data_IF_242716519233
#
_entry.id   IF_242716519233
#
_cell.length_a   1.000
_cell.length_b   1.000
_cell.length_c   1.000
_cell.angle_alpha   90.00
_cell.angle_beta   90.00
_cell.angle_gamma   90.00
#
_symmetry.space_group_name_H-M   'P 1'
#
loop_
_entity.id
_entity.type
_entity.pdbx_description
1 polymer ?
#
# COMPACT_ATOMS: atom_id res chain seq x y z
N UNK A 1 38.91 45.62 -69.18
CA UNK A 1 37.53 45.52 -67.44
C UNK A 1 37.18 43.98 -67.89
N UNK A 2 36.64 43.44 -66.96
CA UNK A 2 36.33 41.95 -66.79
C UNK A 2 35.35 42.03 -66.83
N UNK A 3 34.76 41.55 -67.67
CA UNK A 3 33.35 41.04 -67.67
C UNK A 3 33.35 39.73 -66.78
N UNK A 4 32.49 39.07 -65.74
CA UNK A 4 32.16 37.80 -65.36
C UNK A 4 31.32 37.81 -64.56
N UNK A 5 30.03 36.85 -64.64
CA UNK A 5 28.88 36.98 -64.43
C UNK A 5 28.33 36.19 -62.98
N UNK A 6 27.42 37.05 -62.96
CA UNK A 6 26.47 36.72 -61.57
C UNK A 6 26.11 35.21 -61.89
N UNK A 7 26.74 34.18 -60.66
CA UNK A 7 25.43 32.71 -60.31
C UNK A 7 26.42 31.97 -59.66
N UNK A 8 25.62 32.20 -57.88
CA UNK A 8 26.56 31.37 -56.89
C UNK A 8 25.34 31.65 -55.93
N UNK A 9 23.98 31.62 -55.75
CA UNK A 9 23.47 30.37 -54.81
C UNK A 9 23.81 29.89 -53.44
N UNK A 10 23.42 29.93 -52.63
CA UNK A 10 23.82 29.37 -51.35
C UNK A 10 24.83 28.76 -50.93
N UNK A 11 25.68 29.25 -50.12
CA UNK A 11 26.00 28.84 -48.65
C UNK A 11 25.58 28.93 -47.70
N UNK A 12 24.70 28.24 -47.29
CA UNK A 12 24.06 28.16 -46.10
C UNK A 12 25.48 27.96 -44.93
N UNK A 13 25.66 28.95 -44.08
CA UNK A 13 26.70 28.70 -42.96
C UNK A 13 26.30 27.45 -42.55
N UNK A 14 26.47 25.88 -42.72
CA UNK A 14 26.79 24.61 -42.00
C UNK A 14 27.03 24.90 -40.50
N UNK A 15 26.27 25.21 -40.14
CA UNK A 15 26.01 25.18 -37.79
C UNK A 15 25.75 23.84 -37.99
N UNK A 16 26.66 22.86 -38.26
CA UNK A 16 27.32 21.59 -37.93
C UNK A 16 27.90 22.13 -36.25
N UNK A 17 26.20 22.37 -35.58
CA UNK A 17 26.51 21.86 -33.94
C UNK A 17 26.17 20.75 -33.84
N UNK A 18 27.75 19.97 -33.70
CA UNK A 18 27.71 18.61 -32.77
C UNK A 18 26.99 18.65 -31.86
N UNK A 19 25.85 18.60 -31.52
CA UNK A 19 25.53 18.08 -29.89
C UNK A 19 26.13 17.28 -29.26
N UNK A 20 27.33 17.34 -28.89
CA UNK A 20 27.58 16.92 -27.97
C UNK A 20 27.12 17.14 -26.27
N UNK A 21 26.28 16.79 -26.40
CA UNK A 21 25.72 16.30 -24.96
C UNK A 21 26.45 15.63 -23.70
N UNK A 22 27.56 15.98 -23.92
CA UNK A 22 28.30 15.18 -22.57
C UNK A 22 27.70 15.97 -21.25
N UNK A 23 26.56 14.83 -20.94
CA UNK A 23 26.28 15.08 -19.66
C UNK A 23 27.13 14.72 -18.39
N UNK A 24 28.43 14.40 -18.76
CA UNK A 24 29.56 14.18 -18.22
C UNK A 24 29.10 12.41 -17.04
N UNK A 25 30.22 12.23 -16.79
CA UNK A 25 29.60 10.68 -15.31
C UNK A 25 28.63 10.89 -14.60
N UNK A 26 28.21 9.75 -14.22
CA UNK A 26 26.88 10.13 -13.11
C UNK A 26 27.27 10.19 -12.29
N UNK A 27 27.19 11.23 -11.10
CA UNK A 27 27.43 11.47 -9.77
C UNK A 27 27.41 10.17 -8.86
N UNK A 28 28.73 10.60 -8.08
CA UNK A 28 28.69 8.83 -7.65
C UNK A 28 28.24 9.39 -6.12
N UNK A 29 27.35 8.29 -5.52
CA UNK A 29 26.96 8.38 -3.88
C UNK A 29 27.74 8.64 -2.73
N UNK A 30 27.91 9.59 -2.02
CA UNK A 30 28.59 9.75 -1.11
C UNK A 30 28.24 8.62 -0.10
N UNK A 31 29.59 8.26 0.29
CA UNK A 31 29.42 7.17 1.55
C UNK A 31 29.17 7.73 2.81
N UNK A 32 28.25 7.02 3.87
CA UNK A 32 27.74 7.32 5.42
C UNK A 32 29.03 7.48 6.46
N UNK A 33 29.62 7.99 6.92
CA UNK A 33 30.94 8.31 8.20
C UNK A 33 30.07 7.36 9.23
N UNK A 34 30.82 6.75 9.81
CA UNK A 34 30.56 5.39 10.35
C UNK A 34 29.53 5.61 11.44
N UNK A 35 29.66 6.80 11.99
CA UNK A 35 29.28 7.46 13.49
C UNK A 35 27.85 8.41 13.00
N UNK A 36 27.48 8.40 11.46
CA UNK A 36 26.57 9.52 11.19
C UNK A 36 24.85 7.88 11.06
N UNK A 37 24.12 8.86 11.56
CA UNK A 37 22.47 8.00 11.83
C UNK A 37 22.54 8.47 10.53
N UNK A 38 21.17 7.33 9.77
CA UNK A 38 20.97 7.65 8.43
C UNK A 38 20.30 9.18 7.83
N UNK A 39 19.29 9.68 9.30
CA UNK A 39 18.63 10.40 9.34
C UNK A 39 19.22 12.11 8.95
N UNK A 40 20.52 11.50 9.44
CA UNK A 40 21.92 12.94 10.02
C UNK A 40 22.40 12.98 8.04
N UNK A 41 22.65 11.69 7.84
CA UNK A 41 22.95 11.78 6.29
C UNK A 41 22.22 11.90 5.52
N UNK A 42 21.26 11.82 5.42
CA UNK A 42 20.52 12.36 4.35
C UNK A 42 20.17 13.75 4.39
N UNK A 43 20.50 14.59 5.63
CA UNK A 43 20.32 15.87 5.44
C UNK A 43 21.72 16.69 5.39
N UNK A 44 22.89 16.01 5.20
CA UNK A 44 24.02 16.64 5.27
C UNK A 44 24.27 16.97 3.59
N UNK A 45 25.07 18.13 3.59
CA UNK A 45 24.98 18.83 2.51
C UNK A 45 25.69 18.16 1.09
N UNK A 46 26.75 17.00 1.59
CA UNK A 46 26.98 16.34 0.57
C UNK A 46 25.44 15.21 0.05
N UNK A 47 24.46 14.66 0.78
CA UNK A 47 23.58 13.82 0.29
C UNK A 47 22.60 14.79 -0.56
N UNK A 48 22.49 15.85 -0.03
CA UNK A 48 21.51 16.90 -0.73
C UNK A 48 22.24 17.16 -2.72
N UNK A 49 23.63 17.94 -2.22
CA UNK A 49 24.29 18.12 -3.63
C UNK A 49 24.31 16.71 -4.33
N UNK A 50 24.56 15.44 -4.00
CA UNK A 50 24.28 14.37 -4.45
C UNK A 50 23.05 14.18 -5.33
N UNK A 51 21.76 14.76 -4.53
CA UNK A 51 20.22 14.28 -5.35
C UNK A 51 20.38 15.30 -6.42
N UNK A 52 20.62 16.58 -5.76
CA UNK A 52 20.67 17.68 -6.91
C UNK A 52 21.36 17.37 -8.40
N UNK A 53 22.29 16.85 -8.26
CA UNK A 53 23.33 16.71 -9.38
C UNK A 53 23.05 15.50 -10.26
N UNK A 54 22.44 14.62 -9.22
CA UNK A 54 22.21 12.80 -10.05
C UNK A 54 20.62 13.92 -10.66
N UNK A 55 19.98 14.46 -10.16
CA UNK A 55 18.58 15.13 -10.86
C UNK A 55 19.02 15.55 -12.09
N UNK A 56 20.15 16.57 -12.33
CA UNK A 56 20.61 17.24 -13.43
C UNK A 56 20.63 16.58 -14.39
N UNK A 57 22.09 15.28 -14.18
CA UNK A 57 22.07 14.08 -15.12
C UNK A 57 21.52 13.30 -15.82
N UNK A 58 20.42 13.16 -15.10
CA UNK A 58 19.28 12.21 -15.77
C UNK A 58 18.22 13.49 -16.72
N UNK A 59 18.44 14.34 -16.48
CA UNK A 59 17.68 15.46 -17.09
C UNK A 59 18.84 15.53 -18.55
N UNK A 60 19.80 15.81 -18.40
CA UNK A 60 20.82 15.79 -19.40
C UNK A 60 21.02 14.26 -20.35
N UNK A 61 20.90 13.21 -19.52
CA UNK A 61 20.72 12.02 -20.52
C UNK A 61 19.58 11.63 -20.82
N UNK A 62 18.49 12.24 -20.66
CA UNK A 62 17.07 11.40 -21.11
C UNK A 62 16.32 13.45 -21.51
N UNK A 63 16.54 14.03 -22.39
CA UNK A 63 15.82 15.52 -22.44
C UNK A 63 14.30 15.13 -22.39
N UNK A 64 13.91 14.16 -23.31
CA UNK A 64 12.47 13.83 -23.37
C UNK A 64 11.94 12.42 -22.15
N UNK A 65 12.36 12.47 -21.49
CA UNK A 65 11.52 11.40 -20.44
C UNK A 65 11.25 11.89 -19.04
N UNK A 66 11.57 13.40 -18.81
CA UNK A 66 10.13 13.77 -18.31
C UNK A 66 8.81 13.94 -19.31
N UNK A 67 8.38 12.78 -19.51
CA UNK A 67 7.33 12.40 -20.36
C UNK A 67 6.05 13.36 -19.72
N UNK A 68 4.85 13.80 -20.50
CA UNK A 68 3.70 14.35 -20.17
C UNK A 68 3.05 13.75 -18.77
N UNK A 69 3.38 12.61 -18.49
CA UNK A 69 3.26 11.62 -17.15
C UNK A 69 3.73 12.20 -16.17
N UNK A 70 4.63 12.80 -15.64
CA UNK A 70 5.01 13.66 -14.38
C UNK A 70 4.56 14.84 -14.52
N UNK A 71 3.97 15.22 -15.92
CA UNK A 71 3.47 17.22 -15.83
C UNK A 71 1.76 16.62 -15.70
N UNK A 72 1.19 15.33 -16.04
CA UNK A 72 -0.22 15.33 -15.63
C UNK A 72 -0.11 15.13 -14.15
N UNK A 73 0.46 14.26 -13.66
CA UNK A 73 0.99 13.82 -12.48
C UNK A 73 1.33 15.00 -11.61
N UNK A 74 2.09 15.98 -11.72
CA UNK A 74 1.89 17.25 -11.11
C UNK A 74 0.87 18.34 -11.43
N UNK A 75 0.65 18.34 -12.26
CA UNK A 75 -1.40 19.15 -12.58
C UNK A 75 -2.40 18.45 -11.71
N UNK A 76 -2.54 16.94 -11.79
CA UNK A 76 -3.07 16.11 -10.91
C UNK A 76 -3.06 16.36 -9.11
N UNK A 77 -1.70 16.66 -9.00
CA UNK A 77 -1.36 17.00 -7.52
C UNK A 77 -1.20 18.25 -7.04
N UNK A 78 -1.39 19.05 -8.21
CA UNK A 78 -1.78 20.81 -7.77
C UNK A 78 -3.10 21.10 -7.71
N UNK A 79 -3.87 20.40 -9.15
CA UNK A 79 -5.56 20.05 -8.62
C UNK A 79 -6.12 19.38 -7.40
N UNK A 80 -5.67 18.94 -6.89
CA UNK A 80 -5.62 17.42 -5.97
C UNK A 80 -5.71 18.86 -4.17
N UNK A 81 -4.22 19.63 -4.50
CA UNK A 81 -3.93 20.26 -3.39
C UNK A 81 -4.66 21.60 -3.22
N UNK A 82 -5.56 22.07 -4.78
CA UNK A 82 -6.52 22.98 -4.54
C UNK A 82 -7.60 22.89 -4.04
N UNK A 83 -8.22 21.41 -4.71
CA UNK A 83 -9.67 20.33 -4.34
C UNK A 83 -9.42 20.08 -2.41
N UNK A 84 -8.24 19.98 -2.03
CA UNK A 84 -7.93 19.83 -0.54
C UNK A 84 -7.73 20.81 0.34
N UNK A 85 -7.65 22.27 -0.40
CA UNK A 85 -7.48 23.68 0.78
C UNK A 85 -8.92 23.99 0.49
N UNK A 86 -10.11 23.70 -0.61
CA UNK A 86 -11.31 23.93 -0.22
C UNK A 86 -11.94 22.88 0.49
N UNK A 87 -11.64 21.45 0.28
CA UNK A 87 -12.40 20.47 1.31
C UNK A 87 -11.21 19.73 2.26
N UNK A 88 -10.83 20.76 3.23
CA UNK A 88 -10.41 20.35 4.30
C UNK A 88 -11.15 19.62 5.15
N UNK A 89 -11.32 18.37 5.26
CA UNK A 89 -12.44 18.24 6.28
C UNK A 89 -12.37 18.97 7.49
N UNK A 90 -12.96 19.49 7.91
CA UNK A 90 -13.27 19.98 9.65
C UNK A 90 -13.43 18.62 9.91
N UNK A 91 -11.86 18.71 10.72
CA UNK A 91 -11.68 17.31 11.80
C UNK A 91 -12.22 17.76 13.24
N UNK A 92 -13.88 16.59 12.49
CA UNK A 92 -15.35 16.65 13.79
C UNK A 92 -14.19 16.16 14.82
N UNK A 93 -13.10 15.24 14.81
CA UNK A 93 -12.74 14.38 15.74
C UNK A 93 -11.78 14.64 16.65
N UNK A 94 -10.70 16.23 16.88
CA UNK A 94 -10.15 16.49 17.07
C UNK A 94 -8.58 15.77 17.03
N UNK A 95 -7.84 16.03 17.86
CA UNK A 95 -5.84 15.48 17.93
C UNK A 95 -6.09 13.80 18.45
N UNK A 96 -5.18 13.21 17.94
CA UNK A 96 -5.11 11.83 18.46
C UNK A 96 -4.75 11.70 20.07
N UNK A 97 -5.76 11.36 21.14
CA UNK A 97 -4.83 11.71 22.46
C UNK A 97 -3.34 10.66 22.17
N UNK A 98 -2.48 11.98 23.32
CA UNK A 98 -1.29 11.36 23.83
C UNK A 98 -1.00 10.15 24.54
N UNK A 99 -0.16 9.18 24.17
CA UNK A 99 0.05 7.70 24.46
C UNK A 99 0.43 8.40 26.52
N UNK A 100 0.46 8.45 27.78
CA UNK A 100 1.50 8.17 28.75
C UNK A 100 2.00 7.29 28.49
N UNK A 101 2.66 7.99 29.40
CA UNK A 101 4.17 7.13 29.71
C UNK A 101 4.36 6.24 30.73
N UNK A 102 4.32 5.17 30.69
CA UNK A 102 5.00 4.02 31.52
C UNK A 102 5.70 4.85 32.88
N UNK A 103 5.11 4.76 33.92
CA UNK A 103 6.82 4.95 34.98
C UNK A 103 7.69 4.24 35.12
N UNK A 104 9.04 4.44 35.51
CA UNK A 104 10.31 3.64 35.75
C UNK A 104 9.62 2.44 36.74
N UNK A 105 9.93 1.76 36.94
CA UNK A 105 9.92 0.71 37.83
C UNK A 105 8.63 -0.19 37.87
N UNK A 106 7.39 0.30 36.95
CA UNK A 106 5.66 -0.62 36.98
C UNK A 106 6.27 -1.96 36.35
N UNK A 107 5.54 -2.71 36.27
CA UNK A 107 4.96 -4.11 35.58
C UNK A 107 4.30 -3.15 34.07
N UNK A 108 4.17 -4.00 33.19
CA UNK A 108 3.45 -3.95 32.03
C UNK A 108 1.76 -3.87 32.27
N UNK A 109 1.66 -4.56 33.26
CA UNK A 109 0.05 -5.03 33.24
C UNK A 109 -0.05 -4.23 35.05
N UNK A 110 0.68 -3.72 35.34
CA UNK A 110 0.11 -3.00 36.33
C UNK A 110 0.02 -1.72 35.44
N UNK A 111 0.43 -1.08 34.93
CA UNK A 111 0.99 0.18 33.81
C UNK A 111 -0.64 0.61 33.59
N UNK A 112 -0.98 -0.82 33.17
CA UNK A 112 -2.26 -1.15 32.28
C UNK A 112 -3.75 -0.69 32.91
N UNK A 113 -3.52 -1.14 34.33
CA UNK A 113 -4.56 -1.25 34.71
C UNK A 113 -4.78 0.41 35.56
N UNK A 114 -3.25 1.23 35.59
CA UNK A 114 -3.99 2.51 35.95
C UNK A 114 -5.01 3.58 35.52
N UNK A 115 -5.28 4.20 36.08
CA UNK A 115 -6.59 4.88 35.28
C UNK A 115 -5.79 5.85 34.17
N UNK A 116 -5.22 6.24 34.20
CA UNK A 116 -4.63 7.08 33.36
C UNK A 116 -4.64 6.37 31.81
N UNK A 117 -3.77 5.16 32.43
CA UNK A 117 -3.69 4.20 30.37
C UNK A 117 -5.10 3.75 30.38
N UNK A 118 -5.91 3.30 31.17
CA UNK A 118 -7.41 3.23 30.98
C UNK A 118 -8.23 4.18 30.19
N UNK A 119 -8.14 5.83 30.71
CA UNK A 119 -8.58 6.96 30.00
C UNK A 119 -8.17 6.64 28.87
N UNK A 120 -6.85 6.74 28.82
CA UNK A 120 -6.22 6.95 27.42
C UNK A 120 -6.72 5.97 26.20
N UNK A 121 -7.04 4.58 26.65
CA UNK A 121 -7.98 4.08 26.09
C UNK A 121 -9.27 3.67 25.20
N UNK A 122 -9.93 4.50 26.31
CA UNK A 122 -11.20 5.09 25.91
C UNK A 122 -11.11 6.26 25.34
N UNK A 123 -10.43 6.95 25.33
CA UNK A 123 -10.66 8.22 24.26
C UNK A 123 -9.55 7.97 23.16
N UNK A 124 -8.54 7.14 23.11
CA UNK A 124 -8.08 6.26 21.66
C UNK A 124 -9.11 5.58 20.88
N UNK A 125 -10.42 4.87 21.31
CA UNK A 125 -11.42 4.25 20.94
C UNK A 125 -12.09 5.02 20.25
N UNK A 126 -12.73 6.38 21.42
CA UNK A 126 -13.78 6.98 20.75
C UNK A 126 -12.85 8.23 19.28
N UNK A 127 -11.97 8.26 20.08
CA UNK A 127 -10.74 8.88 18.06
C UNK A 127 -10.86 8.03 17.13
N UNK A 128 -10.35 6.74 17.25
CA UNK A 128 -10.56 5.68 16.25
C UNK A 128 -11.93 5.63 15.53
N UNK A 129 -13.24 5.35 16.09
CA UNK A 129 -14.71 5.47 16.11
C UNK A 129 -14.92 6.73 15.36
N UNK A 130 -14.08 7.91 15.50
CA UNK A 130 -14.65 9.50 14.99
C UNK A 130 -13.29 9.29 13.50
N UNK A 131 -12.73 9.28 13.35
CA UNK A 131 -11.56 9.38 12.48
C UNK A 131 -11.31 7.70 11.27
N UNK A 132 -12.13 6.76 11.93
CA UNK A 132 -12.64 5.42 11.43
C UNK A 132 -14.25 5.94 10.13
N UNK A 133 -13.92 5.44 8.99
CA UNK A 133 -14.79 5.77 7.78
C UNK A 133 -15.55 4.38 8.37
N UNK A 134 -16.23 4.86 9.36
CA UNK A 134 -18.00 3.18 9.74
C UNK A 134 -18.33 2.71 8.33
N UNK A 135 -18.24 3.93 7.48
CA UNK A 135 -18.57 3.54 5.73
C UNK A 135 -18.26 2.86 5.19
N UNK A 136 -16.73 2.09 5.48
CA UNK A 136 -16.00 1.27 4.37
C UNK A 136 -15.57 0.03 4.96
N UNK A 137 -15.83 -0.36 5.94
CA UNK A 137 -15.61 -1.50 6.99
C UNK A 137 -16.50 -1.98 7.86
N UNK A 138 -18.34 -1.78 7.67
CA UNK A 138 -18.79 -2.45 7.87
C UNK A 138 -19.08 -3.51 6.99
N UNK A 139 -19.15 -5.09 6.90
CA UNK A 139 -19.18 -5.54 6.05
C UNK A 139 -20.53 -4.82 5.00
N UNK A 140 -20.43 -5.60 4.44
CA UNK A 140 -21.44 -4.99 2.79
C UNK A 140 -23.01 -5.00 3.97
N UNK A 141 -23.34 -6.30 4.60
CA UNK A 141 -24.38 -6.16 5.52
C UNK A 141 -25.06 -4.89 6.17
N UNK A 142 -24.87 -3.73 6.02
CA UNK A 142 -25.28 -2.56 7.09
C UNK A 142 -25.39 -1.09 6.38
N UNK A 143 -25.45 -1.21 4.88
CA UNK A 143 -25.48 0.33 4.23
C UNK A 143 -27.08 0.27 3.57
N UNK A 144 -28.25 -0.20 4.05
CA UNK A 144 -29.42 0.60 3.85
C UNK A 144 -30.80 -0.34 4.90
N UNK A 145 -30.74 0.31 5.80
CA UNK A 145 -31.88 -0.07 6.90
C UNK A 145 -33.37 -0.69 6.38
N UNK A 146 -33.79 -0.27 5.13
CA UNK A 146 -34.48 -0.17 4.37
C UNK A 146 -35.10 -1.19 2.87
N UNK A 147 -33.93 -2.36 2.66
CA UNK A 147 -33.70 -3.01 1.96
C UNK A 147 -32.74 -3.72 1.63
N UNK A 148 -32.35 -4.17 2.59
CA UNK A 148 -31.30 -5.34 2.16
C UNK A 148 -31.40 -6.72 2.77
N UNK A 149 -32.05 -7.54 2.27
CA UNK A 149 -32.41 -9.01 2.26
C UNK A 149 -31.04 -9.51 3.01
N UNK A 150 -30.82 -9.97 4.12
CA UNK A 150 -29.73 -10.32 4.94
C UNK A 150 -29.22 -11.65 4.40
N UNK A 151 -28.12 -11.85 3.16
CA UNK A 151 -28.15 -13.23 2.95
C UNK A 151 -27.35 -13.84 4.09
N UNK A 152 -28.49 -14.76 4.96
CA UNK A 152 -28.13 -15.66 5.92
C UNK A 152 -26.67 -16.37 4.97
N UNK A 153 -26.01 -16.96 5.66
CA UNK A 153 -24.64 -18.07 5.59
C UNK A 153 -25.70 -19.45 5.52
N UNK A 154 -25.26 -19.88 4.22
CA UNK A 154 -25.87 -21.23 4.19
C UNK A 154 -25.28 -22.37 5.21
N UNK A 155 -23.99 -22.07 6.17
CA UNK A 155 -22.91 -22.60 6.56
C UNK A 155 -23.65 -22.98 8.03
N UNK A 156 -24.87 -22.60 8.22
CA UNK A 156 -25.39 -22.39 9.85
C UNK A 156 -25.02 -21.71 10.87
N UNK A 157 -25.22 -22.09 11.97
CA UNK A 157 -24.69 -21.72 13.23
C UNK A 157 -23.15 -21.45 13.30
N UNK A 158 -22.05 -20.43 13.59
CA UNK A 158 -21.11 -20.87 13.81
C UNK A 158 -20.88 -21.58 15.60
N UNK A 159 -20.37 -23.19 15.83
CA UNK A 159 -19.87 -23.80 16.89
C UNK A 159 -19.36 -23.37 17.93
N UNK A 160 -19.88 -23.09 19.12
CA UNK A 160 -19.66 -22.22 20.58
C UNK A 160 -18.35 -23.04 21.16
N UNK A 161 -17.58 -22.39 21.62
CA UNK A 161 -16.33 -22.83 22.14
C UNK A 161 -16.45 -23.24 23.69
N UNK A 162 -16.10 -24.58 23.94
CA UNK A 162 -16.72 -24.98 24.77
C UNK A 162 -15.73 -24.42 26.15
N UNK A 163 -16.78 -24.22 27.21
CA UNK A 163 -16.33 -24.32 28.42
C UNK A 163 -14.82 -24.76 28.98
N UNK A 164 -13.86 -23.95 29.50
CA UNK A 164 -12.50 -24.97 30.27
C UNK A 164 -12.96 -25.24 32.19
N UNK A 165 -13.12 -26.28 32.13
CA UNK A 165 -13.64 -26.70 33.61
C UNK A 165 -12.34 -26.35 34.39
N UNK A 166 -12.77 -25.38 35.94
CA UNK A 166 -12.53 -24.83 36.89
C UNK A 166 -11.25 -25.66 37.19
N UNK A 167 -10.06 -25.52 37.38
CA UNK A 167 -8.69 -26.00 38.06
C UNK A 167 -7.80 -26.80 37.06
N UNK A 168 -8.27 -27.00 35.56
CA UNK A 168 -7.76 -27.45 34.26
C UNK A 168 -7.15 -26.76 33.34
N UNK A 169 -5.81 -27.24 33.65
CA UNK A 169 -4.90 -27.02 32.35
C UNK A 169 -5.18 -26.61 30.96
N UNK A 170 -4.65 -25.48 30.68
CA UNK A 170 -5.39 -25.12 29.17
C UNK A 170 -4.60 -25.78 28.24
N UNK A 171 -3.53 -26.93 28.00
CA UNK A 171 -2.47 -27.68 27.55
C UNK A 171 -3.54 -28.99 27.68
N UNK A 172 -4.64 -29.46 28.90
CA UNK A 172 -4.83 -30.58 28.98
C UNK A 172 -6.21 -30.23 28.40
N UNK A 173 -6.88 -29.34 28.62
CA UNK A 173 -8.08 -28.87 27.95
C UNK A 173 -7.73 -28.70 26.19
N UNK A 174 -7.03 -28.39 25.75
CA UNK A 174 -6.57 -28.97 24.13
C UNK A 174 -6.95 -29.89 23.89
N UNK A 175 -6.68 -30.73 24.83
CA UNK A 175 -6.40 -32.40 24.48
C UNK A 175 -8.31 -33.14 24.66
N UNK A 176 -8.63 -32.30 25.25
CA UNK A 176 -10.60 -32.91 25.52
C UNK A 176 -11.12 -32.61 24.26
N UNK A 177 -11.64 -33.79 24.43
CA UNK A 177 -12.81 -34.73 23.57
C UNK A 177 -14.03 -33.31 22.76
N UNK A 178 -14.31 -32.42 23.52
CA UNK A 178 -15.11 -31.54 23.71
C UNK A 178 -14.24 -30.65 23.01
N UNK A 179 -13.21 -30.32 23.57
CA UNK A 179 -12.26 -28.82 22.24
C UNK A 179 -11.85 -29.79 21.28
N UNK A 180 -11.56 -30.61 20.78
CA UNK A 180 -11.36 -31.47 19.73
C UNK A 180 -12.67 -31.57 18.84
N UNK A 181 -13.43 -31.45 19.50
CA UNK A 181 -14.84 -31.88 18.42
C UNK A 181 -14.93 -30.07 17.96
N UNK A 182 -14.98 -29.28 19.12
CA UNK A 182 -14.94 -28.07 18.36
C UNK A 182 -13.96 -27.16 17.37
N UNK A 183 -13.05 -27.50 17.76
CA UNK A 183 -12.07 -27.67 16.70
C UNK A 183 -12.33 -28.16 15.53
N UNK A 184 -13.02 -29.12 14.81
CA UNK A 184 -13.01 -29.95 13.83
C UNK A 184 -14.07 -29.11 13.07
N UNK A 185 -15.38 -28.91 14.33
CA UNK A 185 -16.50 -28.53 13.79
C UNK A 185 -16.21 -26.62 13.07
N UNK A 186 -15.17 -26.49 13.84
CA UNK A 186 -14.98 -24.53 13.92
C UNK A 186 -14.03 -24.97 11.72
N UNK A 187 -12.76 -25.40 12.05
CA UNK A 187 -12.55 -25.63 10.87
C UNK A 187 -13.44 -25.82 9.77
N UNK A 188 -14.53 -27.06 9.93
CA UNK A 188 -15.65 -26.79 8.73
C UNK A 188 -16.20 -25.93 8.40
N UNK A 189 -16.90 -25.72 9.68
CA UNK A 189 -17.21 -23.98 9.59
C UNK A 189 -16.94 -22.76 8.73
N UNK A 190 -15.80 -22.71 9.05
CA UNK A 190 -14.62 -21.38 8.76
C UNK A 190 -14.09 -21.73 7.01
N UNK A 191 -14.66 -22.78 6.30
CA UNK A 191 -14.19 -23.52 5.40
C UNK A 191 -15.59 -23.40 4.27
N UNK A 192 -16.32 -23.80 5.10
CA UNK A 192 -17.29 -23.72 4.40
C UNK A 192 -18.20 -21.83 4.25
N UNK A 193 -17.92 -21.01 5.31
CA UNK A 193 -17.85 -19.65 5.45
C UNK A 193 -16.70 -18.50 4.42
N UNK A 194 -15.58 -18.88 4.17
CA UNK A 194 -15.23 -18.60 3.45
C UNK A 194 -15.09 -18.79 1.82
N UNK A 195 -15.69 -20.15 1.64
CA UNK A 195 -16.35 -20.68 0.56
C UNK A 195 -17.64 -19.52 -0.14
N UNK A 196 -18.44 -19.20 0.85
CA UNK A 196 -19.63 -18.81 0.54
C UNK A 196 -19.25 -17.10 0.56
N UNK A 197 -18.46 -16.75 1.51
CA UNK A 197 -17.89 -15.75 1.31
C UNK A 197 -17.53 -15.07 -0.19
N UNK A 198 -16.23 -16.24 -0.60
CA UNK A 198 -15.84 -16.14 -1.65
C UNK A 198 -16.58 -16.08 -3.16
N UNK A 199 -18.13 -16.92 -2.82
CA UNK A 199 -19.19 -16.87 -4.21
C UNK A 199 -19.65 -15.71 -4.01
N UNK A 200 -20.01 -15.03 -2.79
CA UNK A 200 -20.69 -13.58 -2.71
C UNK A 200 -19.59 -12.51 -3.31
N UNK A 201 -18.04 -12.83 -3.15
CA UNK A 201 -17.08 -11.52 -3.17
C UNK A 201 -16.81 -11.67 -4.43
N UNK A 202 -16.90 -13.11 -5.46
CA UNK A 202 -16.35 -13.34 -6.54
C UNK A 202 -17.48 -13.92 -7.89
N UNK A 203 -18.38 -14.01 -7.20
CA UNK A 203 -19.57 -14.96 -8.03
C UNK A 203 -18.82 -15.93 -8.88
N UNK A 204 -19.22 -16.74 -9.81
CA UNK A 204 -19.11 -17.33 -11.26
C UNK A 204 -17.26 -17.48 -11.68
N UNK A 205 -16.69 -16.07 -11.26
CA UNK A 205 -15.73 -15.93 -11.51
C UNK A 205 -14.36 -16.45 -10.71
N UNK A 206 -14.79 -17.25 -9.72
CA UNK A 206 -14.21 -18.32 -8.85
C UNK A 206 -13.24 -17.48 -7.91
N UNK A 207 -12.03 -17.91 -7.04
CA UNK A 207 -11.32 -17.47 -6.28
C UNK A 207 -10.31 -16.64 -6.89
N UNK A 208 -9.66 -15.55 -6.35
CA UNK A 208 -8.78 -14.47 -6.79
C UNK A 208 -7.59 -15.67 -7.07
N UNK A 209 -6.86 -15.49 -8.15
CA UNK A 209 -5.45 -16.13 -8.64
C UNK A 209 -4.86 -15.68 -7.43
N UNK A 210 -3.35 -16.95 -6.86
CA UNK A 210 -2.65 -16.85 -5.88
C UNK A 210 -1.64 -16.34 -6.89
N UNK A 211 -0.60 -15.16 -5.82
CA UNK A 211 0.60 -14.70 -6.85
C UNK A 211 1.79 -15.46 -6.40
N UNK A 212 2.48 -15.81 -7.30
CA UNK A 212 3.47 -17.14 -7.35
C UNK A 212 4.52 -16.73 -5.98
N UNK A 213 5.44 -17.48 -5.91
CA UNK A 213 6.39 -17.22 -5.05
C UNK A 213 7.71 -16.52 -5.81
N UNK A 214 8.42 -15.75 -5.11
CA UNK A 214 9.40 -15.56 -5.79
C UNK A 214 10.62 -16.56 -5.24
N UNK A 215 11.28 -17.20 -6.35
CA UNK A 215 12.12 -17.61 -5.90
C UNK A 215 13.32 -16.74 -5.19
N UNK A 216 14.51 -17.43 -4.17
CA UNK A 216 15.28 -17.16 -3.60
C UNK A 216 16.59 -17.05 -4.28
N UNK A 217 17.28 -15.36 -3.76
CA UNK A 217 18.21 -14.73 -5.06
C UNK A 217 18.01 -13.88 -6.07
N UNK A 218 15.99 -14.26 -6.86
CA UNK A 218 15.98 -13.65 -7.76
C UNK A 218 15.43 -11.90 -7.54
N UNK A 219 15.92 -11.10 -7.95
CA UNK A 219 15.59 -9.73 -8.23
C UNK A 219 14.01 -9.07 -8.24
N UNK A 220 13.20 -8.22 -8.14
CA UNK A 220 11.83 -7.90 -8.00
C UNK A 220 11.32 -7.87 -9.41
N UNK A 221 12.43 -7.08 -10.26
CA UNK A 221 12.52 -6.96 -11.91
C UNK A 221 12.31 -8.23 -12.61
N UNK A 222 13.66 -9.01 -12.50
CA UNK A 222 13.94 -10.31 -12.50
C UNK A 222 12.66 -11.00 -12.76
N UNK A 223 12.10 -11.07 -11.30
CA UNK A 223 10.75 -11.86 -10.79
C UNK A 223 9.75 -11.44 -11.59
N UNK A 224 9.39 -10.23 -11.83
CA UNK A 224 7.94 -9.73 -13.27
C UNK A 224 8.16 -10.44 -14.35
N UNK A 225 9.94 -10.71 -14.48
CA UNK A 225 9.86 -11.03 -16.37
C UNK A 225 9.56 -12.57 -16.56
N UNK A 226 9.17 -13.39 -15.12
CA UNK A 226 9.42 -15.02 -14.97
C UNK A 226 8.34 -15.25 -15.33
N UNK A 227 8.15 -16.54 -16.62
CA UNK A 227 7.09 -17.13 -17.32
C UNK A 227 5.86 -17.45 -15.94
N UNK A 228 6.42 -17.69 -14.82
CA UNK A 228 4.96 -17.90 -13.70
C UNK A 228 4.21 -16.77 -13.06
N UNK A 229 5.41 -15.48 -12.94
CA UNK A 229 4.60 -13.98 -12.44
C UNK A 229 3.91 -13.52 -13.94
N UNK A 230 4.27 -13.50 -15.67
CA UNK A 230 3.81 -13.02 -16.21
C UNK A 230 2.27 -14.10 -16.49
N UNK A 231 2.12 -15.36 -16.39
CA UNK A 231 1.13 -16.42 -16.73
C UNK A 231 0.23 -15.89 -15.01
N UNK A 232 0.76 -15.24 -14.30
CA UNK A 232 -0.16 -14.90 -13.09
C UNK A 232 -0.96 -13.82 -13.79
N UNK A 233 -0.37 -12.33 -13.90
CA UNK A 233 -0.54 -11.85 -14.34
C UNK A 233 -2.07 -11.52 -15.46
N UNK A 234 -1.52 -12.57 -16.80
CA UNK A 234 -2.48 -12.97 -17.52
C UNK A 234 -4.02 -12.85 -16.86
N UNK A 235 -3.79 -13.91 -16.21
CA UNK A 235 -4.85 -14.97 -15.46
C UNK A 235 -5.47 -13.77 -14.65
N UNK A 236 -4.70 -13.00 -13.60
CA UNK A 236 -5.34 -11.78 -13.16
C UNK A 236 -6.01 -10.57 -13.87
N UNK A 237 -5.23 -10.36 -15.01
CA UNK A 237 -6.46 -9.75 -15.60
C UNK A 237 -8.19 -9.69 -16.17
N UNK A 238 -7.72 -11.95 -16.64
CA UNK A 238 -9.00 -12.42 -17.20
C UNK A 238 -10.00 -11.96 -15.94
N UNK A 239 -9.77 -12.49 -14.56
CA UNK A 239 -10.33 -12.59 -13.68
C UNK A 239 -10.71 -11.21 -13.17
N UNK A 240 -9.91 -10.06 -13.07
CA UNK A 240 -11.12 -8.70 -13.19
C UNK A 240 -11.41 -8.49 -13.68
N UNK A 241 -11.41 -8.85 -15.19
CA UNK A 241 -11.99 -8.58 -16.20
C UNK A 241 -13.55 -8.73 -15.89
N UNK A 242 -13.51 -10.22 -15.87
CA UNK A 242 -15.20 -11.35 -15.10
C UNK A 242 -15.52 -10.24 -14.04
N UNK A 243 -14.61 -10.03 -12.83
CA UNK A 243 -15.64 -9.43 -11.39
C UNK A 243 -16.08 -8.08 -12.19
N UNK A 244 -15.33 -7.34 -12.86
CA UNK A 244 -16.25 -5.78 -13.61
C UNK A 244 -17.56 -5.64 -14.41
N UNK A 245 -17.36 -7.47 -14.80
CA UNK A 245 -18.49 -7.58 -16.11
C UNK A 245 -19.61 -8.14 -14.69
N UNK A 246 -19.77 -8.85 -13.67
CA UNK A 246 -20.09 -9.26 -13.26
C UNK A 246 -20.93 -7.98 -11.75
N UNK A 247 -20.38 -6.51 -12.13
CA UNK A 247 -20.73 -5.67 -11.51
C UNK A 247 -21.75 -4.40 -12.00
N UNK A 248 -22.01 -5.06 -13.79
CA UNK A 248 -23.31 -4.15 -14.27
C UNK A 248 -24.51 -5.39 -14.15
#
# INVERSE_FOLDING_TARGET
MKLFKLTLMLILPSIIIGQNNDCGDRPIKPKRIENQTIKNFKKSASFINYKKNLKEWKHCMSPLEMSERDSKRLAEQQKEKLENKQNEPINKCGDRPNKPKRPKGTSIDEFRQTPTHIEYRKNLKIWKQCMSPKELTKPIFSKNPQNTEVIESPCGKKPIKPSRKEGMNHEEYKQSSEYKSYRKQLKKWEGCEEGFRNDLLWGDCGKKPTKPPRSEGVNHEEYKQSPEFQAYRQIMKTWKQCIDANKN
#
